data_IF_055838639410
#
_entry.id   IF_055838639410
#
_cell.length_a   1.000
_cell.length_b   1.000
_cell.length_c   1.000
_cell.angle_alpha   90.00
_cell.angle_beta   90.00
_cell.angle_gamma   90.00
#
_symmetry.space_group_name_H-M   'P 1'
#
loop_
_entity.id
_entity.type
_entity.pdbx_description
1 polymer ?
#
# COMPACT_ATOMS: atom_id res chain seq x y z
N UNK A 1 2.15 -7.74 -17.44
CA UNK A 1 1.43 -7.75 -16.12
C UNK A 1 1.41 -6.77 -14.64
N UNK A 2 3.30 -7.46 -14.49
CA UNK A 2 3.87 -6.84 -13.61
C UNK A 2 3.84 -5.44 -13.48
N UNK A 3 3.80 -5.04 -14.64
CA UNK A 3 3.83 -3.24 -14.92
C UNK A 3 2.56 -2.71 -14.62
N UNK A 4 1.47 -3.35 -14.90
CA UNK A 4 -0.04 -2.97 -14.67
C UNK A 4 -0.30 -3.38 -13.44
N UNK A 5 0.00 -3.97 -12.52
CA UNK A 5 0.10 -4.21 -11.22
C UNK A 5 0.76 -3.26 -10.59
N UNK A 6 1.98 -2.82 -11.02
CA UNK A 6 2.66 -2.08 -10.33
C UNK A 6 2.07 0.00 -10.10
N UNK A 7 1.35 0.16 -11.30
CA UNK A 7 0.63 1.04 -12.37
C UNK A 7 -0.70 1.55 -11.24
N UNK A 8 -1.18 0.22 -10.92
CA UNK A 8 -2.46 0.16 -10.11
C UNK A 8 -1.78 0.31 -8.51
N UNK A 9 -0.79 -0.05 -7.65
CA UNK A 9 -0.55 -0.07 -6.66
C UNK A 9 -0.18 1.64 -6.34
N UNK A 10 0.66 1.90 -7.39
CA UNK A 10 0.82 3.65 -7.43
C UNK A 10 -0.16 4.68 -7.51
N UNK A 11 -1.57 4.10 -8.32
CA UNK A 11 -2.74 5.17 -8.43
C UNK A 11 -3.46 4.83 -7.04
N UNK A 12 -3.45 3.46 -6.70
CA UNK A 12 -4.15 3.29 -5.42
C UNK A 12 -3.60 4.12 -3.91
N UNK A 13 -2.03 4.17 -4.21
CA UNK A 13 -0.92 4.65 -2.68
C UNK A 13 -1.18 6.37 -2.85
N UNK A 14 -1.44 6.79 -4.60
CA UNK A 14 -1.92 7.98 -4.89
C UNK A 14 -3.41 8.85 -3.97
N UNK A 15 -4.30 7.79 -4.85
CA UNK A 15 -5.91 7.57 -3.94
C UNK A 15 -5.83 8.17 -2.93
N UNK A 16 -5.48 6.68 -2.36
CA UNK A 16 -5.00 6.90 -0.62
C UNK A 16 -4.86 8.28 0.43
N UNK A 17 -3.22 8.99 -0.48
CA UNK A 17 -2.88 9.51 0.22
C UNK A 17 -3.63 10.98 -0.08
N UNK A 18 -4.05 10.98 -1.35
CA UNK A 18 -4.99 12.40 -1.45
C UNK A 18 -6.36 12.54 -0.62
N UNK A 19 -6.95 10.68 -0.33
CA UNK A 19 -8.19 11.02 0.52
C UNK A 19 -7.81 11.22 1.92
N UNK A 20 -6.77 10.63 2.37
CA UNK A 20 -6.14 10.96 3.95
C UNK A 20 -5.84 12.80 4.26
N UNK A 21 -5.33 13.60 3.26
CA UNK A 21 -4.50 14.36 3.20
C UNK A 21 -5.84 15.78 3.58
N UNK A 22 -7.00 15.30 2.49
CA UNK A 22 -8.06 15.99 2.21
C UNK A 22 -9.35 16.18 3.16
N UNK A 23 -8.80 14.65 3.75
CA UNK A 23 -10.03 14.23 5.24
C UNK A 23 -9.37 13.92 6.42
N UNK A 24 -8.74 14.40 6.50
CA UNK A 24 -8.09 13.64 7.65
C UNK A 24 -8.30 14.32 9.19
N UNK A 25 -8.93 14.95 9.49
CA UNK A 25 -9.84 15.42 10.43
C UNK A 25 -11.07 14.55 10.54
N UNK A 26 -12.09 14.87 9.63
CA UNK A 26 -13.00 13.91 9.30
C UNK A 26 -13.03 12.21 9.63
N UNK A 27 -12.29 11.79 8.71
CA UNK A 27 -11.73 10.63 8.78
C UNK A 27 -11.30 10.07 10.22
N UNK A 28 -10.27 10.62 10.86
CA UNK A 28 -10.06 10.66 12.29
C UNK A 28 -11.27 10.16 13.02
N UNK A 29 -12.05 11.14 13.15
CA UNK A 29 -13.33 11.08 14.00
C UNK A 29 -14.02 9.72 13.34
N UNK A 30 -14.51 9.64 12.01
CA UNK A 30 -14.81 8.14 11.24
C UNK A 30 -15.00 7.40 11.93
N UNK A 31 -13.16 7.03 11.47
CA UNK A 31 -12.97 5.57 11.67
C UNK A 31 -11.91 5.63 13.00
N UNK A 32 -12.40 6.49 14.06
CA UNK A 32 -12.03 5.90 15.46
C UNK A 32 -10.47 6.33 15.58
N UNK A 33 -9.49 6.65 14.64
CA UNK A 33 -8.53 6.62 14.46
C UNK A 33 -7.54 7.80 14.58
N UNK A 34 -6.53 7.91 15.41
CA UNK A 34 -5.70 8.95 15.84
C UNK A 34 -5.16 9.68 14.35
N UNK A 35 -5.59 10.86 14.53
CA UNK A 35 -4.54 12.07 13.27
C UNK A 35 -3.89 11.83 12.79
N UNK A 36 -3.02 11.70 14.02
CA UNK A 36 -1.68 11.35 13.45
C UNK A 36 -0.99 10.17 12.80
N UNK A 37 -1.93 8.91 13.28
CA UNK A 37 -1.76 7.82 12.31
C UNK A 37 -2.00 7.97 10.89
N UNK A 38 -3.07 8.81 11.00
CA UNK A 38 -3.46 9.04 9.37
C UNK A 38 -2.45 10.58 8.39
N UNK A 39 -2.10 11.07 9.32
CA UNK A 39 -0.96 12.02 8.89
C UNK A 39 0.22 11.32 8.39
N UNK A 40 1.04 10.16 8.99
CA UNK A 40 1.77 9.45 9.27
C UNK A 40 1.55 8.99 7.63
N UNK A 41 0.51 7.98 7.73
CA UNK A 41 0.22 6.92 7.17
C UNK A 41 0.15 7.65 4.97
N UNK A 42 -0.36 9.11 5.19
CA UNK A 42 -0.55 9.70 3.90
C UNK A 42 0.71 10.28 3.47
N UNK A 43 1.60 10.49 4.31
CA UNK A 43 3.03 11.14 3.98
C UNK A 43 4.14 9.65 3.37
N UNK A 44 3.90 8.35 3.66
CA UNK A 44 4.20 7.30 3.18
C UNK A 44 3.85 6.90 1.87
N UNK A 45 2.31 7.05 1.89
CA UNK A 45 1.41 6.73 0.86
C UNK A 45 2.45 7.50 -1.04
N UNK A 46 2.36 8.91 -0.56
CA UNK A 46 2.94 9.59 -1.80
C UNK A 46 4.34 9.31 -2.30
N UNK A 47 5.47 8.60 -1.00
CA UNK A 47 6.70 8.24 -1.95
C UNK A 47 6.88 6.99 -2.42
N UNK A 48 5.94 6.09 -1.81
CA UNK A 48 5.72 5.12 -2.29
C UNK A 48 5.26 4.71 -4.10
N UNK A 49 4.10 6.14 -4.19
CA UNK A 49 3.52 5.77 -5.23
C UNK A 49 4.51 6.48 -6.74
N UNK A 50 5.03 7.17 -5.87
CA UNK A 50 6.23 7.54 -6.80
C UNK A 50 7.23 6.60 -7.14
N UNK A 51 7.81 5.73 -6.61
CA UNK A 51 8.41 4.44 -6.17
C UNK A 51 8.03 3.56 -7.42
N UNK A 52 6.46 2.88 -6.79
CA UNK A 52 6.07 2.03 -7.94
C UNK A 52 5.34 2.84 -9.26
N UNK A 53 5.28 4.18 -9.53
CA UNK A 53 5.41 4.66 -10.74
C UNK A 53 6.76 4.48 -11.62
N UNK A 54 7.31 5.04 -10.84
CA UNK A 54 9.11 5.28 -11.33
C UNK A 54 9.38 3.82 -12.13
N UNK A 55 9.03 2.33 -10.95
CA UNK A 55 9.42 1.47 -11.43
C UNK A 55 8.38 0.50 -12.65
N UNK A 56 7.58 0.90 -12.70
CA UNK A 56 6.38 0.41 -13.32
C UNK A 56 5.96 1.28 -14.62
N UNK A 57 6.90 2.20 -14.95
CA UNK A 57 7.29 2.86 -16.23
C UNK A 57 8.72 2.31 -16.79
N UNK A 58 9.42 1.66 -16.13
CA UNK A 58 10.61 1.63 -17.09
C UNK A 58 10.45 0.61 -17.71
N UNK A 59 11.34 0.48 -18.93
CA UNK A 59 11.06 -0.30 -20.06
C UNK A 59 11.20 -2.25 -19.81
N UNK A 60 11.94 -2.31 -18.62
CA UNK A 60 11.77 -3.60 -17.36
C UNK A 60 12.01 -3.32 -16.44
N UNK A 61 10.79 -3.69 -15.82
CA UNK A 61 11.12 -2.90 -14.05
C UNK A 61 12.19 -3.65 -13.63
N UNK A 62 13.06 -2.80 -12.51
CA UNK A 62 14.34 -3.42 -12.10
C UNK A 62 13.66 -4.08 -10.66
N UNK A 63 14.00 -5.58 -10.68
CA UNK A 63 13.83 -6.53 -9.47
C UNK A 63 14.44 -6.52 -8.43
N UNK A 64 15.39 -5.36 -8.09
CA UNK A 64 15.43 -4.85 -7.04
C UNK A 64 14.27 -4.12 -6.32
N UNK A 65 13.48 -2.69 -6.73
CA UNK A 65 12.59 -2.60 -6.62
C UNK A 65 11.21 -2.88 -6.34
N UNK A 66 11.08 -3.92 -7.50
CA UNK A 66 10.37 -5.04 -7.01
C UNK A 66 10.12 -5.09 -5.65
N UNK A 67 11.33 -5.48 -5.21
CA UNK A 67 11.07 -6.53 -4.10
C UNK A 67 11.06 -5.53 -3.29
N UNK A 68 11.44 -4.34 -2.99
CA UNK A 68 11.56 -3.63 -2.04
C UNK A 68 9.84 -3.16 -2.19
N UNK A 69 9.00 -2.96 -3.22
CA UNK A 69 7.70 -2.40 -2.87
C UNK A 69 6.99 -3.77 -2.71
N UNK A 70 7.33 -4.49 -2.68
CA UNK A 70 6.43 -5.94 -2.15
C UNK A 70 6.64 -6.45 -0.56
N UNK A 71 8.12 -5.94 -0.34
CA UNK A 71 8.20 -6.04 1.23
C UNK A 71 7.74 -4.68 1.75
N UNK A 72 7.52 -3.80 0.98
CA UNK A 72 6.92 -2.70 1.96
C UNK A 72 5.62 -2.41 2.28
N UNK A 73 4.68 -3.65 1.38
CA UNK A 73 3.07 -3.64 0.34
C UNK A 73 2.66 -4.52 2.01
N UNK A 74 3.76 -5.26 2.43
CA UNK A 74 4.17 -6.57 3.26
C UNK A 74 4.40 -5.67 4.87
N UNK A 75 5.39 -4.67 4.68
CA UNK A 75 5.23 -4.50 5.80
C UNK A 75 3.67 -3.37 6.38
N UNK A 76 2.93 -2.87 5.33
CA UNK A 76 1.94 -2.12 5.64
C UNK A 76 1.06 -2.79 5.63
N UNK A 77 0.76 -3.93 5.63
CA UNK A 77 -0.11 -4.84 6.06
C UNK A 77 0.34 -5.45 6.96
N UNK A 78 1.40 -5.71 7.72
CA UNK A 78 1.72 -5.85 9.43
C UNK A 78 1.53 -4.70 10.25
N UNK A 79 1.75 -3.04 9.72
CA UNK A 79 1.73 -2.18 10.44
C UNK A 79 -0.05 -2.31 10.32
N UNK A 80 -0.69 -2.76 9.27
CA UNK A 80 -2.80 -2.68 9.18
C UNK A 80 -2.68 -3.50 10.44
N UNK A 81 -2.83 -4.19 10.46
CA UNK A 81 -2.70 -5.64 11.64
C UNK A 81 -2.67 -5.23 13.06
N UNK A 82 -1.43 -4.56 13.13
CA UNK A 82 -0.81 -3.95 14.69
C UNK A 82 -2.17 -2.89 14.82
N UNK A 83 -1.98 -2.08 13.57
CA UNK A 83 -3.24 -0.59 14.44
C UNK A 83 -4.59 -1.68 15.26
N UNK A 84 -4.67 -2.66 14.67
CA UNK A 84 -6.57 -3.32 14.81
C UNK A 84 -5.99 -4.14 16.63
N UNK A 85 -4.51 -4.40 17.11
CA UNK A 85 -4.77 -5.08 18.04
C UNK A 85 -3.78 -4.20 19.03
N UNK A 86 -2.92 -3.20 19.07
CA UNK A 86 -2.24 -2.54 19.36
C UNK A 86 -3.49 -1.27 20.11
N UNK A 87 -2.88 -0.87 21.31
CA UNK A 87 -3.65 0.56 22.00
C UNK A 87 -3.44 2.04 21.57
N UNK A 88 -3.16 1.84 20.42
CA UNK A 88 -2.96 2.92 19.58
C UNK A 88 -4.27 4.11 18.89
N UNK A 89 -5.43 3.63 19.40
CA UNK A 89 -6.72 4.32 19.32
C UNK A 89 -8.00 3.02 19.74
N UNK A 90 -9.59 3.63 19.58
CA UNK A 90 -10.14 2.47 19.39
C UNK A 90 -11.33 2.49 18.60
N UNK A 91 -10.63 2.16 16.84
CA UNK A 91 -11.26 2.28 15.89
C UNK A 91 -12.85 2.08 15.94
N UNK A 92 -13.57 2.84 15.39
CA UNK A 92 -15.42 2.09 14.84
C UNK A 92 -14.95 1.19 14.15
N UNK A 93 -16.51 0.95 14.48
CA UNK A 93 -16.47 -0.11 13.01
C UNK A 93 -16.30 -0.36 11.95
N UNK A 94 -17.04 1.03 11.71
CA UNK A 94 -16.66 1.34 10.18
C UNK A 94 -14.12 1.81 10.17
N UNK A 95 -13.82 2.10 11.24
CA UNK A 95 -12.45 1.76 11.37
C UNK A 95 -12.28 0.62 11.02
N UNK A 96 -12.71 -0.10 11.77
CA UNK A 96 -12.11 -1.77 11.80
C UNK A 96 -11.98 -1.89 10.21
N UNK A 97 -13.33 -2.00 9.51
CA UNK A 97 -13.93 -2.47 8.16
C UNK A 97 -12.66 -2.04 7.28
N UNK A 98 -12.85 -0.39 7.05
CA UNK A 98 -11.57 0.32 6.71
C UNK A 98 -10.20 -0.32 6.55
N UNK A 99 -9.46 -0.40 7.38
CA UNK A 99 -8.08 -1.28 7.67
C UNK A 99 -8.18 -2.08 6.88
N UNK A 100 -9.22 -3.10 7.70
CA UNK A 100 -9.45 -4.53 7.22
C UNK A 100 -9.47 -4.30 5.57
N UNK A 101 -9.98 -4.20 4.71
CA UNK A 101 -10.33 -3.97 3.58
C UNK A 101 -9.46 -3.52 2.84
N UNK A 102 -8.44 -2.09 3.17
CA UNK A 102 -7.40 -1.99 2.78
C UNK A 102 -6.05 -2.69 3.00
N UNK A 103 -6.03 -3.55 3.46
CA UNK A 103 -5.22 -4.59 3.92
C UNK A 103 -5.11 -5.79 3.28
N UNK A 104 -6.28 -6.24 3.21
CA UNK A 104 -6.27 -7.22 2.70
C UNK A 104 -6.23 -6.86 0.30
N UNK A 105 -6.54 -5.45 0.11
CA UNK A 105 -5.97 -4.94 -0.93
C UNK A 105 -4.76 -5.17 -1.34
N UNK A 106 -4.22 -4.38 -0.49
CA UNK A 106 -2.54 -4.11 -0.33
C UNK A 106 -2.05 -5.76 -0.15
N UNK A 107 -2.35 -6.72 0.28
CA UNK A 107 -1.88 -8.29 0.02
C UNK A 107 -2.39 -8.85 -1.36
N UNK A 108 -3.40 -8.55 -1.65
CA UNK A 108 -3.42 -8.71 -2.70
C UNK A 108 -2.66 -8.43 -4.17
N UNK A 109 -2.57 -7.18 -3.66
CA UNK A 109 -1.92 -6.61 -4.77
C UNK A 109 -0.09 -7.31 -5.04
N UNK A 110 0.14 -6.94 -3.56
CA UNK A 110 1.45 -7.53 -3.20
C UNK A 110 1.82 -8.83 -3.67
N UNK A 111 0.48 -9.90 -3.49
CA UNK A 111 1.12 -10.98 -3.75
C UNK A 111 0.91 -11.15 -5.52
N UNK A 112 0.23 -10.48 -6.11
CA UNK A 112 0.52 -10.19 -8.01
C UNK A 112 1.99 -9.75 -8.06
N UNK A 113 2.22 -9.08 -7.54
CA UNK A 113 3.63 -8.21 -8.04
C UNK A 113 4.39 -9.57 -7.70
N UNK A 114 4.73 -9.94 -6.45
CA UNK A 114 5.57 -10.93 -6.40
C UNK A 114 5.09 -12.48 -7.57
N UNK A 115 4.20 -12.65 -7.74
CA UNK A 115 3.88 -13.71 -8.43
C UNK A 115 4.48 -13.09 -9.97
N UNK A 116 3.96 -12.17 -10.85
CA UNK A 116 4.71 -11.58 -12.01
C UNK A 116 6.04 -11.34 -12.00
N UNK A 117 6.71 -10.91 -10.92
CA UNK A 117 8.15 -10.84 -10.89
C UNK A 117 8.95 -12.37 -10.68
N UNK A 118 8.10 -13.12 -10.45
CA UNK A 118 8.89 -14.54 -10.40
C UNK A 118 8.93 -14.81 -11.76
N UNK A 119 7.60 -14.86 -12.34
CA UNK A 119 7.64 -15.38 -13.67
C UNK A 119 8.21 -14.48 -14.89
N UNK A 120 8.60 -13.30 -14.59
CA UNK A 120 9.62 -12.60 -15.46
C UNK A 120 11.12 -13.31 -15.39
N UNK A 121 11.48 -13.28 -14.11
CA UNK A 121 12.73 -14.00 -13.48
C UNK A 121 12.96 -15.61 -14.87
N UNK A 122 11.74 -16.15 -14.95
CA UNK A 122 12.19 -17.62 -15.02
C UNK A 122 11.93 -17.61 -16.84
N UNK A 123 11.02 -16.02 -17.66
CA UNK A 123 11.21 -16.50 -18.91
C UNK A 123 12.82 -15.31 -19.49
N UNK A 124 13.36 -15.08 -18.34
CA UNK A 124 14.69 -13.55 -18.89
C UNK A 124 15.76 -15.31 -18.64
N UNK A 125 15.66 -16.40 -18.20
CA UNK A 125 16.54 -17.66 -17.94
C UNK A 125 16.55 -18.27 -19.01
N UNK A 126 15.40 -19.10 -19.33
CA UNK A 126 15.33 -19.52 -20.65
C UNK A 126 15.54 -19.21 -22.22
#
# INVERSE_FOLDING_TARGET
MLKTVLMLDAVACLLFGLLLCIGNAFLAGLLGLPANLLFYAEIILFPCAILMFATGWQARPNGFFVRLIVMGNLGWVLASLAVLIAPVGVPTAIGYGFVIVQALGVMGIAALEYRFAASHSLSAAS
#
